data_IF_742517601110
#
_entry.id   IF_742517601110
#
_cell.length_a   1.000
_cell.length_b   1.000
_cell.length_c   1.000
_cell.angle_alpha   90.00
_cell.angle_beta   90.00
_cell.angle_gamma   90.00
#
_symmetry.space_group_name_H-M   'P 1'
#
loop_
_entity.id
_entity.type
_entity.pdbx_description
1 polymer ?
#
# COMPACT_ATOMS: atom_id res chain seq x y z
N UNK A 1 7.80 -3.47 14.58
CA UNK A 1 6.62 -2.81 15.37
C UNK A 1 5.34 -3.39 14.42
N UNK A 2 4.05 -3.77 15.19
CA UNK A 2 2.79 -3.91 14.26
C UNK A 2 2.42 -3.02 13.59
N UNK A 3 1.35 -2.95 12.38
CA UNK A 3 0.55 -2.18 12.15
C UNK A 3 -0.23 -1.97 12.32
N UNK A 4 -0.72 -1.08 13.26
CA UNK A 4 -1.46 -1.03 14.40
C UNK A 4 -2.96 -1.01 13.61
N UNK A 5 -4.00 -1.10 14.39
CA UNK A 5 -5.67 -1.00 14.18
C UNK A 5 -6.19 0.66 14.17
N UNK A 6 -5.33 1.39 14.50
CA UNK A 6 -5.45 2.92 14.44
C UNK A 6 -5.04 3.34 13.37
N UNK A 7 -3.47 2.75 13.04
CA UNK A 7 -3.17 3.46 11.71
C UNK A 7 -3.88 2.85 10.07
N UNK A 8 -4.02 1.33 10.63
CA UNK A 8 -5.24 1.15 9.70
C UNK A 8 -6.74 1.82 9.50
N UNK A 9 -6.96 2.04 10.19
CA UNK A 9 -8.51 2.78 10.27
C UNK A 9 -8.26 4.41 9.98
N UNK A 10 -7.13 5.19 10.24
CA UNK A 10 -6.64 6.36 9.72
C UNK A 10 -6.43 6.27 8.17
N UNK A 11 -6.14 5.46 7.62
CA UNK A 11 -5.65 4.82 6.02
C UNK A 11 -6.94 4.57 5.12
N UNK A 12 -7.77 3.86 5.97
CA UNK A 12 -9.38 3.47 5.47
C UNK A 12 -9.87 4.74 5.13
N UNK A 13 -9.88 5.48 6.58
CA UNK A 13 -10.77 7.33 6.31
C UNK A 13 -10.27 8.00 5.57
N UNK A 14 -9.17 8.10 5.39
CA UNK A 14 -8.86 9.26 3.70
C UNK A 14 -8.81 8.34 2.76
N UNK A 15 -8.74 6.98 2.34
CA UNK A 15 -8.41 6.56 0.84
C UNK A 15 -9.68 5.97 0.50
N UNK A 16 -10.83 5.78 1.30
CA UNK A 16 -12.33 5.27 1.35
C UNK A 16 -12.75 6.31 -0.15
N UNK A 17 -13.48 5.62 -0.80
CA UNK A 17 -14.75 6.56 -1.65
C UNK A 17 -16.07 6.75 -1.19
N UNK A 18 -16.49 5.91 -0.03
CA UNK A 18 -17.60 6.19 0.53
C UNK A 18 -17.49 5.18 1.81
N UNK A 19 -18.32 6.17 2.84
CA UNK A 19 -18.56 5.34 3.99
C UNK A 19 -18.39 4.18 4.23
N UNK A 20 -17.37 3.11 4.83
CA UNK A 20 -17.61 1.95 5.08
C UNK A 20 -16.97 1.28 3.58
N UNK A 21 -16.10 1.86 2.82
CA UNK A 21 -15.41 1.18 1.65
C UNK A 21 -13.53 1.26 2.43
N UNK A 22 -14.00 -0.68 2.77
CA UNK A 22 -12.59 -1.30 3.10
C UNK A 22 -11.76 -1.71 1.96
N UNK A 23 -12.53 -1.89 0.58
CA UNK A 23 -12.20 -2.75 -0.47
C UNK A 23 -11.62 -2.09 -1.30
N UNK A 24 -11.85 -1.19 -2.08
CA UNK A 24 -11.43 -0.49 -3.22
C UNK A 24 -9.91 -0.83 -3.36
N UNK A 25 -9.78 -0.77 -4.87
CA UNK A 25 -8.55 -0.64 -5.03
C UNK A 25 -6.89 0.24 -4.54
N UNK A 26 -7.84 1.55 -4.29
CA UNK A 26 -7.57 3.27 -3.49
C UNK A 26 -6.63 2.35 -1.98
N UNK A 27 -7.88 2.01 -1.30
CA UNK A 27 -7.50 1.68 0.25
C UNK A 27 -6.52 0.59 -0.04
N UNK A 28 -6.79 -0.74 -0.89
CA UNK A 28 -5.98 -1.70 -0.52
C UNK A 28 -4.39 -1.38 -0.88
N UNK A 29 -4.14 -0.41 -1.96
CA UNK A 29 -2.78 0.37 -2.69
C UNK A 29 -2.59 0.97 -1.29
N UNK A 30 -2.96 1.80 -0.51
CA UNK A 30 -2.90 2.72 0.27
C UNK A 30 -2.33 2.05 1.95
N UNK A 31 -2.96 1.01 2.09
CA UNK A 31 -2.61 0.16 2.99
C UNK A 31 -1.84 -0.70 2.96
N UNK A 32 -1.20 -1.29 1.74
CA UNK A 32 -0.28 -2.01 1.06
C UNK A 32 1.20 -0.78 1.33
N UNK A 33 1.06 -0.01 0.49
CA UNK A 33 2.25 1.35 0.72
C UNK A 33 2.26 1.97 2.25
N UNK A 34 1.61 1.55 3.51
CA UNK A 34 1.70 1.89 4.77
C UNK A 34 2.62 0.73 5.15
N UNK A 35 2.09 -0.27 4.89
CA UNK A 35 2.62 -1.70 5.92
C UNK A 35 3.91 -1.97 4.60
N UNK A 36 4.43 -1.27 3.93
CA UNK A 36 5.76 -1.49 2.89
C UNK A 36 6.63 -0.46 3.52
N UNK A 37 6.40 1.03 3.44
CA UNK A 37 6.70 2.03 4.53
C UNK A 37 7.37 1.44 6.17
N UNK A 38 6.73 1.03 6.79
CA UNK A 38 6.63 0.62 8.00
C UNK A 38 7.60 -0.69 7.99
N UNK A 39 7.62 -1.68 7.22
CA UNK A 39 8.43 -2.42 7.16
C UNK A 39 10.13 -2.13 6.25
N UNK A 40 10.17 -1.23 5.65
CA UNK A 40 11.67 -0.84 5.16
C UNK A 40 12.47 -0.51 6.10
N UNK A 41 12.33 0.27 6.79
CA UNK A 41 13.46 0.09 8.26
C UNK A 41 13.63 -1.17 8.64
N UNK A 42 13.14 -1.66 8.75
CA UNK A 42 13.29 -3.07 9.92
C UNK A 42 14.34 -3.89 8.44
N UNK A 43 14.27 -3.88 7.60
CA UNK A 43 14.99 -4.65 6.50
C UNK A 43 15.97 -3.95 6.46
N UNK A 44 16.46 -2.88 6.43
CA UNK A 44 18.00 -1.90 6.49
C UNK A 44 18.43 -1.99 7.75
N UNK A 45 17.93 -2.30 8.70
CA UNK A 45 18.65 -2.50 10.21
C UNK A 45 18.81 -4.25 10.10
N UNK A 46 17.88 -5.17 9.52
CA UNK A 46 17.91 -6.82 9.54
C UNK A 46 18.50 -7.55 8.07
N UNK A 47 19.47 -6.56 7.16
CA UNK A 47 20.11 -7.25 6.11
C UNK A 47 19.93 -8.47 5.96
N UNK A 48 20.15 -9.51 6.82
CA UNK A 48 20.18 -10.93 6.54
C UNK A 48 18.65 -11.91 6.85
N UNK A 49 17.71 -11.58 7.24
CA UNK A 49 16.68 -11.40 7.39
C UNK A 49 15.98 -11.57 5.48
N UNK A 50 16.40 -13.07 5.24
CA UNK A 50 15.86 -12.85 3.46
C UNK A 50 14.44 -13.84 3.99
N UNK A 51 14.32 -14.48 4.43
CA UNK A 51 12.66 -15.02 5.09
C UNK A 51 11.60 -13.84 4.58
N UNK A 52 11.80 -12.92 5.41
CA UNK A 52 10.63 -11.85 5.73
C UNK A 52 10.79 -10.90 3.97
N UNK A 53 11.86 -10.85 3.84
CA UNK A 53 12.12 -9.90 2.83
C UNK A 53 11.22 -10.26 1.67
N UNK A 54 11.41 -11.92 1.25
CA UNK A 54 10.60 -12.32 0.23
C UNK A 54 9.03 -12.13 0.80
N UNK A 55 8.30 -11.81 2.21
CA UNK A 55 7.10 -11.02 2.15
C UNK A 55 7.33 -10.21 1.43
N UNK A 56 7.95 -8.88 1.98
CA UNK A 56 7.99 -7.90 1.25
C UNK A 56 8.07 -7.75 -0.14
N UNK A 57 8.29 -8.46 -0.70
CA UNK A 57 8.33 -8.53 -2.33
C UNK A 57 7.34 -9.08 -2.75
N UNK A 58 6.56 -9.71 -2.13
CA UNK A 58 4.87 -10.45 -2.54
C UNK A 58 4.42 -9.09 -2.33
N UNK A 59 4.13 -8.00 -1.10
CA UNK A 59 3.16 -6.77 -0.41
C UNK A 59 3.63 -6.40 -2.01
N UNK A 60 4.93 -6.17 -2.17
CA UNK A 60 5.52 -4.91 -3.34
C UNK A 60 4.34 -5.51 -4.89
N UNK A 61 4.62 -6.95 -5.39
CA UNK A 61 3.92 -7.10 -6.62
C UNK A 61 2.53 -7.07 -6.21
N UNK A 62 1.98 -7.21 -4.90
CA UNK A 62 0.37 -6.99 -4.91
C UNK A 62 -0.10 -5.94 -5.48
N UNK A 63 1.06 -4.77 -4.50
CA UNK A 63 0.56 -3.78 -5.21
C UNK A 63 0.40 -2.71 -6.17
N UNK A 64 1.81 -3.48 -7.11
CA UNK A 64 1.99 -2.98 -8.45
C UNK A 64 1.05 -3.61 -8.95
N UNK A 65 0.34 -4.93 -9.40
CA UNK A 65 -0.55 -5.34 -9.83
C UNK A 65 -2.25 -4.96 -10.02
N UNK A 66 -2.24 -4.27 -8.66
CA UNK A 66 -3.57 -3.43 -7.80
C UNK A 66 -3.30 -2.11 -8.61
N UNK A 67 -2.23 -1.23 -8.60
CA UNK A 67 -2.05 -0.21 -9.44
C UNK A 67 -2.08 -0.35 -10.78
N UNK A 68 -1.82 -1.26 -11.85
CA UNK A 68 -2.25 -1.78 -13.12
C UNK A 68 -3.31 -2.08 -13.71
N UNK A 69 -4.24 -2.72 -12.46
CA UNK A 69 -5.78 -2.35 -12.70
C UNK A 69 -6.18 -1.60 -12.44
N UNK A 70 -6.10 -0.82 -11.56
CA UNK A 70 -6.75 0.73 -11.35
C UNK A 70 -6.61 1.66 -12.63
N UNK A 71 -4.94 1.32 -12.82
CA UNK A 71 -5.08 2.29 -14.54
C UNK A 71 -5.60 1.86 -15.39
N UNK A 72 -6.06 0.71 -15.58
CA UNK A 72 -6.44 0.57 -17.03
C UNK A 72 -8.26 0.44 -16.47
N UNK A 73 -8.64 0.49 -15.34
CA UNK A 73 -9.82 1.09 -15.18
C UNK A 73 -10.45 2.66 -14.69
N UNK A 74 -9.40 3.33 -14.73
CA UNK A 74 -9.71 4.91 -14.12
C UNK A 74 -8.28 5.44 -14.13
N UNK A 75 -7.76 5.78 -15.41
CA UNK A 75 -6.63 6.76 -15.21
C UNK A 75 -6.64 7.76 -14.75
N UNK A 76 -7.55 8.70 -14.17
CA UNK A 76 -7.84 10.12 -12.93
C UNK A 76 -7.37 9.61 -11.70
N UNK A 77 -8.28 8.23 -11.05
CA UNK A 77 -8.31 7.28 -10.22
C UNK A 77 -6.41 7.24 -9.87
N UNK A 78 -5.98 6.81 -10.92
CA UNK A 78 -4.80 6.11 -10.85
C UNK A 78 -3.74 7.37 -10.84
N UNK A 79 -3.57 8.68 -11.09
CA UNK A 79 -2.89 9.61 -11.12
C UNK A 79 -3.29 10.49 -9.62
N UNK A 80 -4.08 10.53 -9.70
CA UNK A 80 -4.29 11.13 -8.76
C UNK A 80 -3.88 10.16 -6.63
N UNK A 81 -3.63 9.21 -6.92
CA UNK A 81 -3.51 8.10 -5.68
C UNK A 81 -1.84 7.99 -6.23
N UNK A 82 -1.72 7.75 -7.17
CA UNK A 82 0.29 7.64 -7.08
C UNK A 82 0.94 8.91 -6.48
N UNK A 83 0.07 10.18 -6.92
CA UNK A 83 0.93 11.64 -6.72
C UNK A 83 0.31 11.39 -5.07
N UNK A 84 -0.67 11.10 -4.64
CA UNK A 84 -1.22 11.28 -3.31
C UNK A 84 -0.42 10.55 -2.01
N UNK A 85 0.14 9.25 -2.62
CA UNK A 85 1.01 8.20 -1.88
C UNK A 85 2.57 8.54 -2.26
N UNK A 86 2.75 9.13 -3.23
CA UNK A 86 4.04 9.76 -3.54
C UNK A 86 4.99 8.47 -4.15
N UNK A 87 4.01 7.85 -5.57
CA UNK A 87 4.81 6.31 -5.84
C UNK A 87 5.30 7.18 -6.76
N UNK A 88 6.60 6.60 -7.36
CA UNK A 88 7.54 6.63 -8.29
C UNK A 88 6.80 5.75 -9.58
N UNK A 89 6.56 6.07 -10.49
CA UNK A 89 6.71 5.07 -11.89
C UNK A 89 7.91 4.09 -11.95
#
# INVERSE_FOLDING_TARGET
>A
MAFTTEIKAGIVAEYQRAQGDTGSPEVQIALLTGRINDLTPHFKEHKKDHHSRRGLLRLVSQRRKLLDYLKGKNIDSYRTLITKLGLRK
#
